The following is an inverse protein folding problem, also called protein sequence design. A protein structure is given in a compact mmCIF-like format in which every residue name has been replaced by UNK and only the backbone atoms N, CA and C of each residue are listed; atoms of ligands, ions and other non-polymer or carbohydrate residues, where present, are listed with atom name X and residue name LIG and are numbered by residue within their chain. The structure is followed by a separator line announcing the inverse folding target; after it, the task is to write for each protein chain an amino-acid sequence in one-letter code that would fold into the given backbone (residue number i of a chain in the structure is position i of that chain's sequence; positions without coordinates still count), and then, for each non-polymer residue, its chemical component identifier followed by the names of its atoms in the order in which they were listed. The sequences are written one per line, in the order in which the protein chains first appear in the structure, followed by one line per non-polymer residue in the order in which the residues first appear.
data_IF_648646166528
#
_entry.id   IF_648646166528
#
_cell.length_a   1.000
_cell.length_b   1.000
_cell.length_c   1.000
_cell.angle_alpha   90.00
_cell.angle_beta   90.00
_cell.angle_gamma   90.00
#
_symmetry.space_group_name_H-M   'P 1'
#
loop_
_entity.id
_entity.type
_entity.pdbx_description
1 polymer ?
#
# COMPACT_ATOMS: atom_id res chain seq x y z
N UNK A 1 22.51 -11.01 3.20
CA UNK A 1 21.72 -10.39 2.87
C UNK A 1 20.69 -11.64 2.88
N UNK A 2 19.58 -11.10 3.30
CA UNK A 2 18.02 -11.72 3.43
C UNK A 2 17.01 -11.43 2.25
N UNK A 3 16.54 -11.96 1.40
CA UNK A 3 15.98 -12.56 0.18
C UNK A 3 14.29 -12.89 0.44
N UNK A 4 13.46 -12.58 0.07
CA UNK A 4 11.90 -13.10 0.81
C UNK A 4 11.16 -13.10 -0.91
N UNK A 5 10.78 -14.09 -0.52
CA UNK A 5 9.78 -14.79 -1.91
C UNK A 5 8.14 -14.10 -2.07
N UNK A 6 7.65 -13.17 -2.76
CA UNK A 6 6.40 -12.47 -2.63
C UNK A 6 5.47 -13.31 -2.47
N UNK A 7 5.63 -14.46 -2.73
CA UNK A 7 4.23 -16.02 -2.05
C UNK A 7 4.36 -15.75 -0.98
N UNK A 8 5.08 -15.57 -0.27
CA UNK A 8 4.82 -15.86 1.51
C UNK A 8 4.49 -14.27 2.00
N UNK A 9 4.46 -13.43 1.45
CA UNK A 9 3.76 -12.07 1.71
C UNK A 9 2.32 -12.05 1.88
N UNK A 10 2.05 -11.43 2.58
CA UNK A 10 0.38 -11.36 3.22
C UNK A 10 -0.26 -9.30 2.79
N UNK A 11 -1.66 -9.15 2.66
CA UNK A 11 -2.08 -8.05 2.78
C UNK A 11 -3.29 -8.19 3.58
N UNK A 12 -3.16 -7.24 4.82
CA UNK A 12 -4.44 -7.43 5.79
C UNK A 12 -4.89 -6.03 5.82
N UNK A 13 -6.28 -5.83 6.46
CA UNK A 13 -7.08 -4.93 6.45
C UNK A 13 -7.48 -4.94 8.12
N UNK A 14 -6.77 -4.73 9.07
CA UNK A 14 -7.08 -4.56 10.29
C UNK A 14 -6.44 -6.06 11.03
N UNK A 15 -7.30 -7.31 11.33
CA UNK A 15 -6.95 -8.58 11.52
C UNK A 15 -7.67 -9.54 10.48
N UNK A 16 -8.41 -8.71 9.34
CA UNK A 16 -8.60 -9.58 8.04
C UNK A 16 -7.57 -9.41 7.29
N UNK A 17 -7.72 -10.81 6.56
CA UNK A 17 -6.85 -11.02 5.22
C UNK A 17 -7.67 -10.54 4.29
N UNK A 18 -6.86 -10.04 3.21
CA UNK A 18 -7.67 -9.77 1.73
C UNK A 18 -7.66 -10.50 1.20
N UNK A 19 -8.59 -11.02 0.14
CA UNK A 19 -8.74 -12.35 -0.58
C UNK A 19 -8.16 -12.48 -2.08
N UNK A 20 -7.70 -13.38 -2.26
CA UNK A 20 -7.43 -12.95 -3.78
C UNK A 20 -6.03 -12.24 -3.83
N UNK A 21 -5.01 -11.95 -3.04
CA UNK A 21 -4.12 -10.88 -3.84
C UNK A 21 -3.09 -11.31 -4.35
N UNK A 22 -2.82 -10.51 -6.01
CA UNK A 22 -1.90 -11.12 -6.63
C UNK A 22 -0.40 -10.22 -6.47
N UNK A 23 -0.81 -9.25 -6.09
CA UNK A 23 0.26 -8.26 -5.99
C UNK A 23 0.19 -6.86 -4.81
N UNK A 24 0.80 -6.06 -4.46
CA UNK A 24 0.61 -5.01 -3.81
C UNK A 24 2.21 -3.99 -3.70
N UNK A 25 2.01 -2.88 -4.13
CA UNK A 25 3.07 -2.28 -4.03
C UNK A 25 2.75 -0.59 -2.77
N UNK A 26 3.77 -0.37 -2.42
CA UNK A 26 4.08 0.78 -1.65
C UNK A 26 5.16 1.80 -1.85
N UNK A 27 5.07 3.22 -2.03
CA UNK A 27 5.94 4.11 -2.38
C UNK A 27 6.01 4.95 -1.21
N UNK A 28 6.96 5.62 -1.02
CA UNK A 28 7.55 6.74 0.03
C UNK A 28 7.95 7.62 -0.35
N UNK A 29 7.86 8.74 -0.54
CA UNK A 29 7.98 10.05 -1.45
C UNK A 29 8.20 11.08 -0.11
N UNK A 30 9.23 11.62 -0.61
CA UNK A 30 9.01 13.19 0.05
C UNK A 30 9.09 14.37 -0.22
N UNK A 31 7.30 14.65 -0.45
CA UNK A 31 7.03 15.86 -0.59
C UNK A 31 7.66 17.53 -0.38
N UNK A 32 8.45 17.47 0.69
CA UNK A 32 8.99 18.89 1.08
C UNK A 32 10.51 18.83 0.33
N UNK A 33 10.89 18.31 -0.70
CA UNK A 33 12.57 18.52 -1.33
C UNK A 33 12.45 20.26 -1.94
N UNK A 34 13.58 20.69 -1.69
CA UNK A 34 13.18 22.05 -2.43
C UNK A 34 14.89 21.95 -2.78
N UNK A 35 15.18 22.78 -3.88
CA UNK A 35 16.52 23.12 -4.19
C UNK A 35 17.05 24.31 -3.62
N UNK A 36 18.07 23.56 -2.84
CA UNK A 36 18.77 25.00 -2.30
C UNK A 36 19.96 25.65 -3.04
N UNK A 37 20.03 25.12 -4.26
CA UNK A 37 21.83 25.71 -4.78
C UNK A 37 21.56 26.96 -4.86
N UNK A 38 23.11 27.23 -4.86
CA UNK A 38 23.55 28.50 -4.75
C UNK A 38 24.46 29.34 -6.40
N UNK A 39 24.11 30.50 -6.18
CA UNK A 39 24.84 30.62 -7.49
C UNK A 39 26.51 30.43 -7.35
N UNK A 40 27.30 29.58 -8.36
CA UNK A 40 28.43 29.40 -8.48
C UNK A 40 28.47 28.24 -8.02
N UNK A 41 27.75 27.44 -7.58
CA UNK A 41 27.97 25.70 -7.15
C UNK A 41 28.32 24.99 -8.33
N UNK A 42 28.62 24.22 -8.46
CA UNK A 42 28.93 23.12 -9.38
C UNK A 42 28.06 22.09 -9.60
N UNK A 43 27.80 21.48 -8.91
CA UNK A 43 26.35 20.43 -8.17
C UNK A 43 25.49 21.03 -7.67
N UNK A 44 24.07 20.12 -7.79
CA UNK A 44 22.42 20.82 -7.34
C UNK A 44 22.75 20.06 -6.30
N UNK A 45 22.23 21.10 -5.07
CA UNK A 45 21.97 21.07 -3.84
C UNK A 45 20.09 21.16 -3.69
N UNK A 46 19.78 20.32 -2.47
CA UNK A 46 18.48 20.06 -2.36
C UNK A 46 18.13 19.96 -0.50
N UNK A 47 16.87 20.50 0.24
CA UNK A 47 17.25 20.71 1.39
C UNK A 47 15.62 19.76 1.60
N UNK A 48 15.37 18.86 2.70
CA UNK A 48 14.01 18.47 2.95
C UNK A 48 13.72 18.69 4.09
N UNK A 49 12.31 19.01 3.94
CA UNK A 49 11.34 19.75 5.11
C UNK A 49 10.97 18.66 5.47
N UNK A 50 11.30 17.43 5.82
CA UNK A 50 10.42 16.17 6.22
C UNK A 50 9.27 15.74 6.31
N UNK A 51 8.79 16.17 5.25
CA UNK A 51 7.91 16.03 4.38
C UNK A 51 7.14 14.47 3.69
N UNK A 52 7.12 13.67 4.64
CA UNK A 52 7.21 12.04 3.86
C UNK A 52 5.04 11.77 3.46
N UNK A 53 5.37 11.45 1.54
CA UNK A 53 3.70 10.78 1.36
C UNK A 53 4.30 9.34 0.80
N UNK A 54 3.20 8.22 1.81
CA UNK A 54 2.85 6.90 1.06
C UNK A 54 1.63 6.64 0.13
N UNK A 55 1.95 6.22 -0.71
CA UNK A 55 0.52 5.16 -1.93
C UNK A 55 1.18 4.08 -2.08
N UNK A 56 0.27 3.35 -2.44
CA UNK A 56 0.42 2.17 -3.21
C UNK A 56 -1.10 1.82 -3.61
N UNK A 57 -1.08 0.51 -3.90
CA UNK A 57 -1.99 -0.66 -4.77
C UNK A 57 -2.12 -1.45 -4.11
N UNK A 58 -3.38 -2.34 -4.21
CA UNK A 58 -3.23 -3.97 -3.97
C UNK A 58 -4.19 -4.34 -5.35
N UNK A 59 -4.06 -5.26 -5.95
CA UNK A 59 -4.11 -6.17 -6.73
C UNK A 59 -4.98 -7.17 -6.54
N UNK A 60 -5.99 -7.81 -6.58
CA UNK A 60 -6.58 -9.35 -6.29
C UNK A 60 -7.75 -9.71 -7.68
N UNK A 61 -7.66 -10.93 -7.42
CA UNK A 61 -9.14 -11.63 -7.98
C UNK A 61 -10.43 -11.25 -7.17
N UNK A 62 -10.99 -10.56 -8.07
CA UNK A 62 -12.56 -9.98 -7.46
C UNK A 62 -13.08 -11.18 -6.66
N UNK A 63 -13.91 -11.03 -5.66
CA UNK A 63 -14.58 -12.30 -4.53
C UNK A 63 -15.53 -11.28 -3.68
N UNK A 64 -16.68 -11.16 -4.29
CA UNK A 64 -18.00 -11.33 -3.99
C UNK A 64 -18.26 -11.35 -2.36
N UNK A 65 -17.22 -12.79 -1.77
CA UNK A 65 -17.60 -13.15 -0.58
C UNK A 65 -16.63 -12.30 0.64
N UNK A 66 -15.81 -11.78 -0.04
CA UNK A 66 -14.97 -11.03 1.09
C UNK A 66 -15.70 -10.15 1.72
N UNK A 67 -16.10 -10.05 2.55
CA UNK A 67 -17.14 -9.04 3.01
C UNK A 67 -16.04 -7.96 4.28
N UNK A 68 -14.69 -8.88 4.97
CA UNK A 68 -14.02 -7.54 5.64
C UNK A 68 -12.30 -7.41 4.78
N UNK A 69 -12.45 -7.87 3.54
CA UNK A 69 -11.42 -7.77 2.65
C UNK A 69 -11.52 -6.37 1.90
N UNK A 70 -12.56 -6.87 0.90
CA UNK A 70 -12.34 -6.54 -0.73
C UNK A 70 -13.53 -5.45 -0.29
N UNK A 71 -14.45 -5.64 0.20
CA UNK A 71 -15.70 -4.81 0.45
C UNK A 71 -15.68 -3.89 1.55
N UNK A 72 -14.76 -4.09 2.37
CA UNK A 72 -14.37 -3.45 3.49
C UNK A 72 -13.49 -1.71 3.09
N UNK A 73 -12.94 -2.40 1.90
CA UNK A 73 -11.99 -1.11 1.41
C UNK A 73 -12.95 -0.48 0.47
N UNK A 74 -13.90 -0.86 -0.30
CA UNK A 74 -14.68 -0.38 -1.20
C UNK A 74 -15.49 0.37 -0.34
N UNK A 75 -16.23 0.30 0.84
CA UNK A 75 -16.98 0.65 1.23
C UNK A 75 -16.59 1.91 2.20
N UNK A 76 -14.95 1.73 2.56
CA UNK A 76 -14.12 3.25 3.18
C UNK A 76 -14.33 4.02 2.03
N UNK A 77 -13.82 3.74 0.85
CA UNK A 77 -13.82 4.91 -0.30
C UNK A 77 -15.00 4.86 -0.45
N UNK A 78 -15.99 4.87 -0.44
CA UNK A 78 -17.28 5.50 -0.61
C UNK A 78 -17.94 6.18 0.98
N UNK A 79 -17.32 5.92 1.78
CA UNK A 79 -17.73 6.49 3.02
C UNK A 79 -16.46 7.90 3.51
N UNK A 80 -14.99 8.28 2.47
CA UNK A 80 -14.08 8.82 3.22
C UNK A 80 -13.54 7.85 3.92
N UNK A 81 -13.76 6.94 4.86
CA UNK A 81 -13.14 6.61 6.33
C UNK A 81 -11.56 5.73 6.02
N UNK A 82 -10.91 6.10 6.69
CA UNK A 82 -9.39 4.94 6.59
C UNK A 82 -9.74 3.43 7.02
N UNK A 83 -8.54 3.17 6.87
CA UNK A 83 -8.42 1.31 6.51
C UNK A 83 -7.52 1.32 7.68
N UNK A 84 -7.19 0.54 8.32
CA UNK A 84 -5.69 0.17 8.82
C UNK A 84 -5.20 -0.91 8.11
N UNK A 85 -4.30 -0.51 7.20
CA UNK A 85 -3.39 -1.56 5.80
C UNK A 85 -2.15 -2.08 6.40
N UNK A 86 -1.69 -3.34 6.67
CA UNK A 86 -0.90 -4.12 6.89
C UNK A 86 -0.53 -5.04 5.86
N UNK A 87 0.90 -4.75 5.58
CA UNK A 87 1.40 -5.74 4.54
C UNK A 87 2.89 -6.25 5.16
N UNK A 88 2.53 -7.19 4.70
CA UNK A 88 3.35 -8.22 5.91
C UNK A 88 4.22 -8.97 4.67
N UNK A 89 5.60 -8.04 4.94
CA UNK A 89 6.47 -8.25 3.87
C UNK A 89 7.12 -9.83 3.74
N UNK A 90 7.60 -10.34 5.27
CA UNK A 90 8.43 -11.56 5.26
C UNK A 90 7.63 -12.72 5.44
N UNK A 91 5.86 -12.78 5.98
CA UNK A 91 5.05 -13.38 6.13
C UNK A 91 4.18 -13.26 7.05
N UNK A 92 3.09 -14.01 7.63
CA UNK A 92 2.26 -14.14 8.54
C UNK A 92 2.77 -14.60 9.84
N UNK A 93 3.17 -14.32 11.07
CA UNK A 93 2.99 -14.62 12.64
C UNK A 93 4.38 -14.05 13.27
N UNK A 94 4.60 -14.11 14.52
CA UNK A 94 5.03 -13.68 15.73
C UNK A 94 6.89 -13.35 15.30
N UNK A 95 7.21 -11.44 15.33
CA UNK A 95 8.36 -11.51 14.64
C UNK A 95 8.74 -11.27 13.11
N UNK A 96 7.75 -11.25 12.57
CA UNK A 96 7.66 -11.02 10.90
C UNK A 96 7.38 -9.38 11.11
N UNK A 97 8.25 -9.11 9.75
CA UNK A 97 8.00 -8.16 9.57
C UNK A 97 7.18 -7.22 8.78
N UNK A 98 6.39 -5.77 9.36
CA UNK A 98 4.94 -5.54 8.41
C UNK A 98 5.76 -4.07 8.38
N UNK A 99 4.67 -3.37 7.66
CA UNK A 99 4.11 -2.48 7.31
C UNK A 99 3.17 -1.68 7.53
N UNK A 100 2.51 -1.18 8.53
CA UNK A 100 1.04 -0.62 8.55
C UNK A 100 1.13 0.93 8.88
N UNK A 101 -0.40 1.03 8.73
CA UNK A 101 -0.79 2.67 8.88
C UNK A 101 -2.22 2.53 8.26
N UNK A 102 -2.71 3.50 8.78
CA UNK A 102 -3.96 4.20 8.34
C UNK A 102 -3.86 4.97 6.80
N UNK A 103 -4.44 4.46 6.11
CA UNK A 103 -4.64 4.95 4.54
C UNK A 103 -5.81 5.04 4.59
N UNK A 104 -5.93 6.47 3.67
CA UNK A 104 -7.25 6.39 3.07
C UNK A 104 -7.24 5.60 1.45
N UNK A 105 -8.59 4.60 1.09
CA UNK A 105 -8.45 4.17 -0.36
C UNK A 105 -8.88 5.08 -1.67
N UNK A 106 -7.99 5.56 -2.26
CA UNK A 106 -7.84 6.60 -3.35
C UNK A 106 -8.78 6.43 -4.49
N UNK A 107 -8.78 5.16 -4.95
CA UNK A 107 -9.70 4.43 -6.26
C UNK A 107 -9.81 2.98 -6.08
N UNK A 108 -10.97 2.66 -7.17
CA UNK A 108 -11.09 1.20 -7.21
C UNK A 108 -11.47 1.43 -8.72
N UNK A 109 -11.05 0.02 -9.25
CA UNK A 109 -10.99 -0.17 -10.81
C UNK A 109 -11.16 -1.77 -10.50
N UNK A 110 -12.36 -2.17 -11.42
CA UNK A 110 -12.65 -3.55 -11.76
C UNK A 110 -12.74 -3.85 -13.31
N UNK A 111 -11.65 -4.84 -13.35
CA UNK A 111 -11.51 -4.85 -14.21
C UNK A 111 -12.36 -6.40 -15.14
N UNK A 112 -12.72 -6.41 -16.16
CA UNK A 112 -13.95 -7.72 -16.70
C UNK A 112 -13.36 -8.02 -18.53
N UNK A 113 -12.26 -8.61 -18.23
CA UNK A 113 -11.89 -9.11 -19.59
C UNK A 113 -13.05 -10.71 -20.26
N UNK A 114 -13.01 -10.75 -21.58
CA UNK A 114 -13.55 -12.37 -21.74
C UNK A 114 -11.85 -12.98 -21.82
N UNK A 115 -11.84 -13.89 -21.43
CA UNK A 115 -11.28 -15.03 -21.31
C UNK A 115 -9.81 -14.99 -19.89
N UNK A 116 -10.19 -13.84 -18.96
CA UNK A 116 -9.60 -13.49 -18.10
C UNK A 116 -10.46 -13.77 -17.10
N UNK A 117 -9.89 -13.60 -15.73
CA UNK A 117 -10.15 -13.56 -14.32
C UNK A 117 -10.55 -11.99 -13.83
N UNK A 118 -11.72 -11.93 -13.64
CA UNK A 118 -12.23 -10.64 -12.81
C UNK A 118 -11.32 -10.05 -12.43
N UNK A 119 -10.60 -8.73 -12.30
CA UNK A 119 -9.60 -8.26 -11.09
C UNK A 119 -10.51 -7.27 -10.63
N UNK A 120 -9.98 -6.76 -9.67
CA UNK A 120 -10.12 -5.65 -8.42
C UNK A 120 -8.62 -4.80 -8.41
N UNK A 121 -8.55 -4.02 -8.51
CA UNK A 121 -7.52 -2.92 -7.96
C UNK A 121 -7.75 -1.81 -7.26
N UNK A 122 -7.07 -1.51 -5.89
CA UNK A 122 -7.21 -0.65 -4.99
C UNK A 122 -6.09 0.14 -5.06
N UNK A 123 -6.24 1.73 -5.09
CA UNK A 123 -5.10 2.44 -4.49
C UNK A 123 -5.41 3.49 -3.17
N UNK A 124 -4.49 3.27 -2.34
CA UNK A 124 -4.59 3.61 -1.60
C UNK A 124 -3.15 4.73 -1.49
N UNK A 125 -3.75 5.72 0.16
CA UNK A 125 -2.90 7.13 -0.09
C UNK A 125 -2.30 7.11 1.91
N UNK A 126 -1.57 7.13 2.02
CA UNK A 126 -1.27 7.20 3.43
C UNK A 126 0.26 6.57 3.50
N UNK A 127 0.92 6.79 4.64
CA UNK A 127 2.37 6.29 4.77
C UNK A 127 2.30 5.28 6.16
N UNK A 128 2.64 4.66 5.96
CA UNK A 128 2.93 3.34 6.52
C UNK A 128 4.45 3.51 7.66
N UNK A 129 4.25 2.78 8.54
CA UNK A 129 5.71 2.73 9.41
C UNK A 129 5.79 1.07 9.73
N UNK A 130 7.25 0.77 9.56
CA UNK A 130 7.33 -0.15 9.71
C UNK A 130 7.06 -0.67 11.35
N UNK A 131 7.58 -2.08 11.39
CA UNK A 131 6.73 -2.96 12.78
C UNK A 131 7.27 -4.26 12.42
N UNK A 132 6.77 -4.70 13.71
CA UNK A 132 6.84 -6.79 13.82
C UNK A 132 5.32 -6.72 14.05
N UNK A 133 5.59 -8.10 13.74
CA UNK A 133 3.87 -8.95 14.15
C UNK A 133 3.95 -9.46 15.55
#
# INVERSE_FOLDING_TARGET
MATYHGNGGAVYIGANAIANVLSADYTETDTSIADDTVIGASTVSYISGGLVDGSGSVTCHFDDTDTNGQDAMLSALRAGSTVTLNLYCTGVGVGEHERSGDVLIESYNLSLDKGAVVGATFNFKGALTEGTQ
#
